data_IF_724218787842
#
_entry.id   IF_724218787842
#
_cell.length_a   1.000
_cell.length_b   1.000
_cell.length_c   1.000
_cell.angle_alpha   90.00
_cell.angle_beta   90.00
_cell.angle_gamma   90.00
#
_symmetry.space_group_name_H-M   'P 1'
#
loop_
_entity.id
_entity.type
_entity.pdbx_description
1 polymer ?
#
# COMPACT_ATOMS: atom_id res chain seq x y z
N UNK A 1 53.00 -8.39 -93.89
CA UNK A 1 52.24 -7.98 -92.51
C UNK A 1 50.99 -9.29 -92.69
N UNK A 2 51.04 -9.02 -91.38
CA UNK A 2 50.64 -10.55 -90.22
C UNK A 2 49.18 -11.15 -90.56
N UNK A 3 48.62 -12.28 -90.27
CA UNK A 3 47.68 -13.03 -90.31
C UNK A 3 47.03 -12.56 -88.84
N UNK A 4 46.23 -12.23 -88.67
CA UNK A 4 44.76 -12.27 -87.83
C UNK A 4 43.56 -13.05 -88.28
N UNK A 5 43.72 -13.87 -86.53
CA UNK A 5 43.17 -15.16 -86.50
C UNK A 5 41.57 -14.53 -86.23
N UNK A 6 40.50 -14.91 -86.95
CA UNK A 6 39.17 -15.52 -85.99
C UNK A 6 39.07 -16.00 -84.85
N UNK A 7 39.01 -15.69 -83.85
CA UNK A 7 38.45 -16.03 -82.75
C UNK A 7 37.31 -16.54 -82.71
N UNK A 8 36.49 -17.41 -83.09
CA UNK A 8 35.45 -18.15 -82.64
C UNK A 8 34.80 -17.86 -81.30
N UNK A 9 34.43 -17.05 -80.66
CA UNK A 9 33.68 -16.86 -79.34
C UNK A 9 32.80 -17.91 -78.90
N UNK A 10 33.10 -18.98 -79.00
CA UNK A 10 32.58 -19.91 -78.28
C UNK A 10 31.39 -19.76 -77.11
N UNK A 11 30.25 -19.43 -77.57
CA UNK A 11 28.69 -19.49 -76.31
C UNK A 11 29.24 -21.06 -75.56
N UNK A 12 29.54 -20.09 -74.35
CA UNK A 12 29.36 -21.49 -73.57
C UNK A 12 27.60 -21.40 -72.81
N UNK A 13 27.64 -22.15 -73.47
CA UNK A 13 26.36 -22.75 -73.49
C UNK A 13 26.28 -23.51 -71.71
N UNK A 14 25.58 -22.89 -70.55
CA UNK A 14 25.14 -23.34 -69.03
C UNK A 14 24.30 -24.18 -69.45
N UNK A 15 24.40 -25.34 -69.91
CA UNK A 15 22.88 -26.33 -69.41
C UNK A 15 23.17 -26.84 -67.80
N UNK A 16 21.95 -26.68 -67.13
CA UNK A 16 22.40 -27.94 -65.82
C UNK A 16 22.42 -27.51 -64.76
N UNK A 17 21.52 -26.05 -64.65
CA UNK A 17 21.44 -26.22 -62.97
C UNK A 17 19.59 -25.89 -62.27
N UNK A 18 18.58 -26.54 -63.05
CA UNK A 18 16.83 -26.71 -63.17
C UNK A 18 17.05 -27.19 -62.16
N UNK A 19 18.19 -28.26 -61.54
CA UNK A 19 16.93 -29.50 -60.38
C UNK A 19 17.72 -28.93 -59.07
N UNK A 20 18.36 -28.10 -58.69
CA UNK A 20 18.86 -27.18 -57.37
C UNK A 20 17.95 -26.45 -56.45
N UNK A 21 16.94 -25.35 -57.65
CA UNK A 21 16.14 -24.92 -57.40
C UNK A 21 15.06 -24.81 -56.37
N UNK A 22 14.37 -25.91 -57.19
CA UNK A 22 12.99 -26.70 -56.14
C UNK A 22 13.55 -27.36 -55.22
N UNK A 23 14.70 -28.19 -54.97
CA UNK A 23 15.41 -28.59 -53.39
C UNK A 23 15.84 -27.63 -52.65
N UNK A 24 16.08 -26.16 -52.85
CA UNK A 24 15.98 -25.31 -52.23
C UNK A 24 14.83 -24.56 -51.44
N UNK A 25 14.09 -24.52 -53.03
CA UNK A 25 12.76 -24.25 -52.63
C UNK A 25 11.86 -24.90 -51.44
N UNK A 26 11.86 -26.56 -51.73
CA UNK A 26 11.16 -27.47 -50.36
C UNK A 26 12.17 -27.01 -49.45
N UNK A 27 13.54 -26.95 -49.27
CA UNK A 27 13.78 -26.47 -47.94
C UNK A 27 13.27 -25.28 -47.02
N UNK A 28 13.09 -24.27 -47.87
CA UNK A 28 12.90 -22.94 -47.28
C UNK A 28 11.48 -23.40 -47.25
N UNK A 29 10.76 -24.23 -47.65
CA UNK A 29 9.07 -24.45 -47.56
C UNK A 29 9.16 -25.02 -46.09
N UNK A 30 10.18 -26.76 -45.56
CA UNK A 30 10.37 -27.35 -44.77
C UNK A 30 10.54 -26.30 -43.74
N UNK A 31 11.76 -25.13 -43.61
CA UNK A 31 12.12 -24.64 -42.60
C UNK A 31 10.92 -23.69 -42.23
N UNK A 32 10.43 -22.56 -43.14
CA UNK A 32 9.40 -21.84 -42.66
C UNK A 32 8.33 -22.71 -41.90
N UNK A 33 7.90 -23.82 -42.27
CA UNK A 33 6.72 -24.73 -41.59
C UNK A 33 7.37 -25.16 -40.13
N UNK A 34 8.21 -25.52 -39.97
CA UNK A 34 8.96 -25.68 -38.81
C UNK A 34 9.42 -24.42 -37.93
N UNK A 35 9.86 -23.35 -38.29
CA UNK A 35 10.04 -22.43 -37.62
C UNK A 35 8.67 -21.73 -37.63
N UNK A 36 7.24 -21.61 -38.33
CA UNK A 36 6.17 -21.39 -38.15
C UNK A 36 5.17 -22.31 -37.33
N UNK A 37 5.59 -23.79 -37.22
CA UNK A 37 4.73 -24.83 -36.04
C UNK A 37 5.55 -24.89 -35.00
N UNK A 38 6.37 -24.97 -35.23
CA UNK A 38 7.56 -25.47 -33.95
C UNK A 38 7.97 -24.32 -33.13
N UNK A 39 8.11 -23.32 -33.26
CA UNK A 39 7.96 -21.91 -32.57
C UNK A 39 6.53 -21.74 -32.38
N UNK A 40 5.63 -21.90 -32.44
CA UNK A 40 4.07 -21.01 -32.63
C UNK A 40 3.43 -22.04 -31.51
N UNK A 41 4.06 -23.21 -31.63
CA UNK A 41 3.05 -24.35 -30.77
C UNK A 41 3.84 -23.91 -29.28
N UNK A 42 5.28 -24.05 -29.64
CA UNK A 42 6.24 -23.73 -28.44
C UNK A 42 5.64 -22.13 -27.66
N UNK A 43 5.39 -20.83 -28.45
CA UNK A 43 5.03 -19.65 -28.05
C UNK A 43 3.99 -19.96 -27.17
N UNK A 44 2.68 -20.79 -27.71
CA UNK A 44 1.25 -20.81 -27.09
C UNK A 44 1.54 -21.68 -25.86
N UNK A 45 2.05 -22.78 -25.70
CA UNK A 45 2.56 -23.46 -24.41
C UNK A 45 3.40 -22.71 -23.38
N UNK A 46 4.64 -21.92 -24.02
CA UNK A 46 5.23 -20.98 -22.77
C UNK A 46 4.32 -19.81 -22.09
N UNK A 47 3.58 -19.43 -23.24
CA UNK A 47 2.88 -17.89 -22.57
C UNK A 47 1.92 -19.13 -21.90
N UNK A 48 1.10 -19.98 -21.87
CA UNK A 48 0.37 -20.57 -20.52
C UNK A 48 1.05 -20.89 -19.40
N UNK A 49 2.74 -21.40 -19.81
CA UNK A 49 3.40 -21.58 -18.45
C UNK A 49 3.83 -20.47 -17.91
N UNK A 50 4.06 -19.40 -18.58
CA UNK A 50 4.81 -18.53 -17.79
C UNK A 50 3.50 -17.52 -17.18
N UNK A 51 2.59 -17.22 -18.38
CA UNK A 51 1.71 -17.00 -17.14
C UNK A 51 1.08 -17.39 -16.30
N UNK A 52 1.31 -18.84 -16.03
CA UNK A 52 1.22 -19.52 -14.59
C UNK A 52 2.16 -19.14 -13.26
N UNK A 53 3.12 -18.88 -14.26
CA UNK A 53 4.31 -18.34 -12.78
C UNK A 53 4.04 -17.26 -12.59
N UNK A 54 3.64 -16.27 -13.26
CA UNK A 54 4.07 -14.52 -13.54
C UNK A 54 3.40 -13.99 -12.23
N UNK A 55 3.88 -13.85 -11.60
CA UNK A 55 4.06 -12.74 -10.22
C UNK A 55 4.78 -11.48 -10.13
N UNK A 56 3.76 -10.48 -9.40
CA UNK A 56 4.38 -8.80 -9.64
C UNK A 56 5.72 -8.56 -8.33
N UNK A 57 6.53 -8.83 -8.76
CA UNK A 57 7.96 -8.38 -8.45
C UNK A 57 8.15 -7.25 -8.21
N UNK A 58 7.76 -6.54 -9.63
CA UNK A 58 8.25 -4.46 -9.82
C UNK A 58 7.36 -4.14 -9.55
N UNK A 59 6.92 -3.20 -10.65
CA UNK A 59 5.89 -2.28 -11.36
C UNK A 59 5.16 -2.68 -11.46
N UNK A 60 3.83 -2.21 -11.39
CA UNK A 60 2.11 -2.83 -11.79
C UNK A 60 2.39 -2.71 -13.13
N UNK A 61 2.73 -1.92 -13.95
CA UNK A 61 2.89 -1.50 -14.93
C UNK A 61 3.46 -2.50 -15.88
N UNK A 62 4.89 -3.05 -15.57
CA UNK A 62 5.51 -4.06 -16.12
C UNK A 62 5.05 -5.15 -16.44
N UNK A 63 4.08 -5.65 -15.01
CA UNK A 63 3.23 -6.78 -14.79
C UNK A 63 2.68 -6.90 -15.99
N UNK A 64 1.65 -6.11 -16.60
CA UNK A 64 0.50 -5.06 -16.94
C UNK A 64 0.91 -5.67 -18.60
N UNK A 65 2.02 -4.77 -18.46
CA UNK A 65 2.51 -5.21 -20.20
C UNK A 65 2.98 -7.14 -20.30
N UNK A 66 3.55 -7.07 -19.97
CA UNK A 66 3.82 -8.93 -19.67
C UNK A 66 2.64 -9.82 -19.87
N UNK A 67 1.82 -9.36 -18.44
CA UNK A 67 0.41 -9.95 -18.80
C UNK A 67 -0.17 -9.98 -19.97
N UNK A 68 -0.19 -8.64 -20.72
CA UNK A 68 -0.97 -8.43 -22.20
C UNK A 68 -0.13 -9.22 -22.98
N UNK A 69 1.39 -9.10 -23.24
CA UNK A 69 1.69 -10.15 -24.21
C UNK A 69 1.42 -11.41 -23.69
N UNK A 70 1.10 -12.02 -22.80
CA UNK A 70 1.04 -13.22 -22.65
C UNK A 70 -0.27 -13.77 -23.20
N UNK A 71 -1.06 -13.08 -22.56
CA UNK A 71 -2.61 -13.12 -23.05
C UNK A 71 -3.51 -12.73 -24.41
N UNK A 72 -2.20 -12.26 -24.91
CA UNK A 72 -2.82 -12.34 -26.66
C UNK A 72 -2.49 -13.97 -27.32
N UNK A 73 -1.25 -14.49 -26.31
CA UNK A 73 -0.71 -15.31 -26.86
C UNK A 73 -1.45 -16.97 -26.69
N UNK A 74 -2.26 -17.06 -25.16
CA UNK A 74 -2.81 -17.78 -25.05
C UNK A 74 -3.84 -18.25 -24.79
N UNK A 75 -4.64 -17.39 -25.93
CA UNK A 75 -5.83 -17.34 -26.24
C UNK A 75 -7.04 -18.26 -25.16
N UNK A 76 -7.15 -17.69 -24.16
CA UNK A 76 -7.07 -18.13 -22.59
C UNK A 76 -9.04 -17.04 -22.52
N UNK A 77 -9.97 -17.74 -21.36
CA UNK A 77 -11.29 -17.07 -21.69
C UNK A 77 -10.86 -15.80 -20.33
N UNK A 78 -11.66 -14.44 -20.51
CA UNK A 78 -11.59 -13.42 -19.74
C UNK A 78 -11.51 -13.83 -18.10
N UNK A 79 -12.73 -14.15 -17.67
CA UNK A 79 -12.98 -14.39 -16.42
C UNK A 79 -11.71 -15.56 -15.89
N UNK A 80 -10.62 -16.24 -16.89
CA UNK A 80 -9.67 -17.00 -15.99
C UNK A 80 -8.39 -16.38 -16.06
N UNK A 81 -8.28 -14.76 -17.11
CA UNK A 81 -7.13 -13.92 -17.47
C UNK A 81 -7.45 -13.28 -15.92
N UNK A 82 -8.96 -12.70 -15.50
CA UNK A 82 -9.06 -11.98 -14.12
C UNK A 82 -8.69 -12.97 -13.23
N UNK A 83 -8.48 -14.12 -12.59
CA UNK A 83 -8.64 -14.84 -12.12
C UNK A 83 -7.01 -15.38 -11.55
N UNK A 84 -6.55 -15.24 -12.49
CA UNK A 84 -5.51 -15.41 -12.81
C UNK A 84 -4.68 -13.92 -12.54
N UNK A 85 -4.62 -12.86 -13.29
CA UNK A 85 -4.46 -11.52 -12.33
C UNK A 85 -4.37 -11.36 -11.21
N UNK A 86 -5.19 -11.49 -10.80
CA UNK A 86 -5.80 -11.34 -9.05
C UNK A 86 -4.59 -11.99 -8.62
N UNK A 87 -4.50 -13.86 -8.62
CA UNK A 87 -3.52 -14.66 -8.34
C UNK A 87 -1.71 -13.59 -8.52
N UNK A 88 -1.26 -13.17 -9.37
CA UNK A 88 -0.52 -12.60 -9.88
C UNK A 88 0.03 -11.21 -9.08
N UNK A 89 -1.03 -10.63 -8.42
CA UNK A 89 -0.91 -9.72 -7.56
C UNK A 89 -0.17 -9.45 -6.66
N UNK A 90 0.46 -8.41 -6.05
CA UNK A 90 0.88 -8.32 -4.68
C UNK A 90 -0.53 -8.68 -3.98
N UNK A 91 -0.32 -9.44 -3.06
CA UNK A 91 -1.54 -9.78 -1.96
C UNK A 91 -1.89 -8.74 -1.00
N UNK A 92 -1.25 -7.79 -0.64
CA UNK A 92 -1.41 -5.83 -0.05
C UNK A 92 -2.80 -5.43 -1.27
N UNK A 93 -2.21 -5.15 -2.85
CA UNK A 93 -2.67 -4.48 -3.38
C UNK A 93 -4.01 -5.07 -4.12
N UNK A 94 -3.60 -6.53 -4.00
CA UNK A 94 -5.26 -7.55 -4.31
C UNK A 94 -6.57 -6.83 -3.51
N UNK A 95 -6.32 -7.41 -2.36
CA UNK A 95 -6.92 -6.78 -0.63
C UNK A 95 -7.39 -5.32 -1.19
N UNK A 96 -6.71 -4.83 -1.46
CA UNK A 96 -7.04 -3.43 -1.26
C UNK A 96 -7.52 -2.99 -2.86
N UNK A 97 -7.55 -3.60 -3.92
CA UNK A 97 -8.84 -3.42 -4.91
C UNK A 97 -10.06 -4.56 -4.83
N UNK A 98 -9.85 -5.19 -4.09
CA UNK A 98 -11.37 -6.05 -3.71
C UNK A 98 -11.55 -5.20 -2.38
N UNK A 99 -11.40 -4.84 -1.51
CA UNK A 99 -12.00 -3.73 -0.61
C UNK A 99 -12.87 -2.08 -0.79
N UNK A 100 -12.31 -1.93 -2.45
CA UNK A 100 -12.43 -0.61 -2.88
C UNK A 100 -14.33 -1.10 -3.30
N UNK A 101 -15.06 -0.29 -3.17
CA UNK A 101 -16.36 -0.48 -3.79
C UNK A 101 -16.43 0.42 -5.37
N UNK A 102 -17.01 0.20 -6.40
CA UNK A 102 -17.55 -0.76 -6.45
C UNK A 102 -16.48 -1.92 -6.94
N UNK A 103 -16.86 -3.14 -6.44
CA UNK A 103 -16.01 -4.26 -6.92
C UNK A 103 -15.63 -4.17 -8.26
N UNK A 104 -14.08 -4.80 -8.68
CA UNK A 104 -13.86 -5.10 -10.03
C UNK A 104 -14.67 -6.22 -10.54
N UNK A 105 -14.87 -6.30 -12.09
CA UNK A 105 -15.42 -7.23 -12.17
C UNK A 105 -14.84 -8.17 -14.08
N UNK A 106 -14.35 -6.41 -14.76
CA UNK A 106 -13.34 -6.45 -16.18
C UNK A 106 -12.10 -6.67 -15.63
N UNK A 107 -11.24 -7.67 -16.51
CA UNK A 107 -9.65 -7.13 -16.61
C UNK A 107 -9.23 -5.98 -16.45
N UNK A 108 -9.88 -5.13 -17.36
CA UNK A 108 -9.16 -3.63 -17.78
C UNK A 108 -9.29 -2.81 -16.29
N UNK A 109 -11.13 -3.09 -15.64
CA UNK A 109 -10.92 -2.48 -14.25
C UNK A 109 -9.84 -3.14 -13.28
N UNK A 110 -9.47 -4.22 -13.36
CA UNK A 110 -8.69 -4.62 -12.41
C UNK A 110 -7.02 -3.68 -12.90
N UNK A 111 -6.58 -4.27 -13.59
CA UNK A 111 -5.35 -3.40 -14.44
C UNK A 111 -5.54 -1.58 -14.25
N UNK A 112 -6.49 -1.20 -14.21
CA UNK A 112 -6.60 0.34 -13.70
C UNK A 112 -6.58 0.64 -12.29
N UNK A 113 -7.19 0.09 -11.39
CA UNK A 113 -7.48 0.09 -10.21
C UNK A 113 -5.78 -0.46 -9.62
N UNK A 114 -5.11 -1.60 -10.27
CA UNK A 114 -4.12 -1.46 -9.89
C UNK A 114 -2.75 -1.28 -10.15
N UNK A 115 -3.04 -0.65 -11.05
CA UNK A 115 -1.86 0.56 -11.97
C UNK A 115 -2.23 2.16 -10.80
N UNK A 116 -3.34 2.31 -10.44
CA UNK A 116 -3.69 3.45 -9.06
C UNK A 116 -3.38 2.93 -7.52
N UNK A 117 -3.73 1.70 -7.50
CA UNK A 117 -2.97 1.49 -5.82
C UNK A 117 -1.55 1.53 -5.70
N UNK A 118 -1.10 1.00 -7.28
CA UNK A 118 0.79 0.44 -7.37
C UNK A 118 1.26 2.32 -6.90
N UNK A 119 1.30 3.26 -7.62
CA UNK A 119 1.23 4.86 -7.45
C UNK A 119 0.87 4.90 -6.26
N UNK A 120 -0.08 4.93 -5.20
CA UNK A 120 -0.22 5.59 -4.29
C UNK A 120 0.29 4.77 -3.08
N UNK A 121 0.59 3.32 -3.40
CA UNK A 121 1.49 2.26 -2.55
C UNK A 121 3.29 3.12 -2.34
N UNK A 122 3.53 3.68 -3.33
CA UNK A 122 4.86 4.35 -3.37
C UNK A 122 4.92 5.11 -3.20
N UNK A 123 3.97 5.72 -3.72
CA UNK A 123 3.70 7.40 -2.59
C UNK A 123 3.58 7.17 -0.83
N UNK A 124 2.82 6.45 -0.38
CA UNK A 124 2.31 6.19 0.77
C UNK A 124 4.31 5.39 1.72
N UNK A 125 4.68 4.61 0.28
CA UNK A 125 6.27 4.03 0.70
C UNK A 125 7.09 5.07 1.12
N UNK A 126 7.20 6.03 0.40
CA UNK A 126 7.84 7.21 0.42
C UNK A 126 7.79 8.49 1.29
N UNK A 127 7.13 8.41 1.66
CA UNK A 127 6.19 9.23 2.92
C UNK A 127 6.93 8.38 4.03
N UNK A 128 6.68 7.08 4.67
CA UNK A 128 6.69 6.35 5.35
C UNK A 128 8.76 6.31 5.24
N UNK A 129 9.30 6.22 4.43
CA UNK A 129 10.52 6.83 4.76
C UNK A 129 10.76 7.74 5.00
N UNK A 130 10.77 8.88 5.11
CA UNK A 130 10.80 10.20 5.45
C UNK A 130 10.06 10.79 7.19
N UNK A 131 8.84 10.16 6.88
CA UNK A 131 8.56 10.06 8.20
C UNK A 131 8.70 8.70 9.60
N UNK A 132 9.70 8.01 9.18
CA UNK A 132 10.52 6.77 9.62
C UNK A 132 10.60 8.04 10.68
N UNK A 133 10.14 7.51 12.16
CA UNK A 133 10.75 7.79 13.79
C UNK A 133 12.33 7.60 13.23
N UNK A 134 13.25 8.90 13.29
CA UNK A 134 14.64 9.19 13.63
C UNK A 134 14.93 8.11 14.62
N UNK A 135 15.30 7.02 14.90
CA UNK A 135 15.24 5.88 16.00
C UNK A 135 16.56 6.85 16.82
N UNK A 136 16.47 7.86 17.21
CA UNK A 136 16.93 8.24 18.55
C UNK A 136 17.27 7.56 19.23
N UNK A 137 18.53 6.50 19.13
CA UNK A 137 18.82 5.49 20.32
C UNK A 137 18.76 6.15 21.93
N UNK A 138 17.92 6.20 22.58
CA UNK A 138 17.91 5.86 23.77
C UNK A 138 19.12 5.73 24.35
N UNK A 139 19.89 6.72 25.11
CA UNK A 139 21.11 6.39 25.49
C UNK A 139 20.81 5.26 26.25
N UNK A 140 21.47 4.40 26.33
CA UNK A 140 21.33 3.15 27.66
C UNK A 140 21.78 3.56 29.25
N UNK A 141 20.67 4.20 29.88
CA UNK A 141 20.76 4.81 30.66
C UNK A 141 21.06 3.13 31.89
N UNK A 142 22.80 3.29 31.96
CA UNK A 142 23.52 2.41 33.01
C UNK A 142 22.64 2.76 33.97
N UNK A 143 21.94 2.16 34.59
CA UNK A 143 21.69 2.23 36.29
C UNK A 143 23.26 2.09 36.88
N UNK A 144 23.46 3.63 37.75
CA UNK A 144 25.00 3.22 39.01
C UNK A 144 24.70 2.02 40.03
N UNK A 145 25.37 1.45 40.03
CA UNK A 145 25.15 0.28 40.93
C UNK A 145 25.07 1.61 42.74
N UNK A 146 23.80 1.17 43.42
CA UNK A 146 23.55 1.59 44.60
C UNK A 146 24.25 2.32 44.79
N UNK A 147 24.70 3.53 45.28
CA UNK A 147 25.66 4.08 46.07
C UNK A 147 26.08 3.68 47.48
N UNK A 148 26.47 3.17 48.33
CA UNK A 148 26.59 2.75 49.48
C UNK A 148 26.10 4.04 50.17
N UNK A 149 26.85 5.70 50.47
CA UNK A 149 26.29 6.20 50.76
C UNK A 149 24.83 7.20 50.67
N UNK A 150 24.70 7.17 49.66
CA UNK A 150 23.36 7.44 49.21
C UNK A 150 22.45 7.30 50.45
N UNK A 151 22.06 8.24 50.85
CA UNK A 151 20.40 8.20 51.90
C UNK A 151 19.64 7.48 51.23
N UNK A 152 18.84 6.13 51.96
CA UNK A 152 17.89 5.30 51.23
C UNK A 152 16.52 6.42 51.44
N UNK A 153 15.49 6.62 50.07
CA UNK A 153 14.80 7.02 50.13
C UNK A 153 13.58 6.35 50.52
N UNK A 154 12.84 6.63 51.73
CA UNK A 154 11.83 5.37 52.64
C UNK A 154 10.78 5.32 51.45
N UNK A 155 11.25 4.35 50.91
CA UNK A 155 10.03 3.81 49.43
C UNK A 155 8.99 3.12 50.50
N UNK A 156 7.74 3.27 50.10
CA UNK A 156 6.82 3.01 51.37
C UNK A 156 6.41 1.53 50.79
N UNK A 157 6.18 0.74 51.63
CA UNK A 157 6.44 -0.57 51.49
C UNK A 157 4.96 -1.12 50.69
N UNK A 158 4.80 -2.05 50.46
CA UNK A 158 3.55 -2.58 49.58
C UNK A 158 2.21 -2.69 50.24
N UNK A 159 2.34 -3.49 51.65
CA UNK A 159 1.63 -3.77 52.50
C UNK A 159 1.12 -2.34 53.41
N UNK A 160 1.92 -0.91 53.39
CA UNK A 160 1.87 0.14 54.01
C UNK A 160 0.77 0.47 52.72
N UNK A 161 1.18 1.02 51.49
CA UNK A 161 0.50 1.23 50.39
C UNK A 161 -0.90 0.46 50.59
N UNK A 162 -1.03 -0.61 50.33
CA UNK A 162 -2.35 -1.52 50.49
C UNK A 162 -2.81 -1.21 52.26
N UNK A 163 -2.79 -0.65 53.23
CA UNK A 163 -3.41 0.22 54.06
C UNK A 163 -3.87 1.50 54.00
N UNK A 164 -2.76 2.23 53.49
CA UNK A 164 -3.27 3.69 53.35
C UNK A 164 -4.30 3.61 52.44
N UNK A 165 -4.34 2.51 51.06
CA UNK A 165 -5.57 2.26 49.94
C UNK A 165 -6.78 2.11 50.67
N UNK A 166 -6.54 1.51 51.43
CA UNK A 166 -7.73 0.35 51.84
C UNK A 166 -8.67 1.96 52.78
N UNK A 167 -7.67 2.44 53.79
CA UNK A 167 -8.30 3.24 54.29
C UNK A 167 -8.51 4.80 53.91
N UNK A 168 -8.15 5.00 52.83
CA UNK A 168 -8.29 5.75 52.14
C UNK A 168 -7.46 8.00 52.25
N UNK A 169 -6.35 7.18 53.15
CA UNK A 169 -5.00 7.92 53.37
C UNK A 169 -4.16 8.09 52.24
N UNK A 170 -3.45 9.38 52.64
CA UNK A 170 -2.66 10.17 51.56
C UNK A 170 -1.43 9.23 51.72
N UNK A 171 -0.76 9.01 50.65
CA UNK A 171 0.58 8.49 50.56
C UNK A 171 2.11 9.34 51.42
N UNK A 172 1.84 10.73 50.88
CA UNK A 172 2.65 11.47 51.86
C UNK A 172 2.23 12.08 53.22
N UNK A 173 0.70 12.57 53.64
CA UNK A 173 0.89 12.92 55.02
C UNK A 173 -0.06 12.03 55.78
N UNK A 174 -0.07 10.87 55.43
CA UNK A 174 -1.16 9.50 55.80
C UNK A 174 -2.04 10.25 56.72
N UNK A 175 -3.08 11.12 56.13
CA UNK A 175 -4.12 11.52 56.46
C UNK A 175 -5.67 11.18 55.78
N UNK A 176 -6.26 11.00 56.01
CA UNK A 176 -7.58 10.36 55.65
C UNK A 176 -8.44 12.16 54.36
N UNK A 177 -9.04 11.32 53.36
CA UNK A 177 -9.90 12.36 52.65
C UNK A 177 -9.31 12.54 51.31
N UNK A 178 -7.94 12.26 51.30
CA UNK A 178 -6.91 12.89 49.90
C UNK A 178 -6.16 11.96 49.32
N UNK A 179 -5.88 11.82 47.78
CA UNK A 179 -4.37 11.84 47.82
C UNK A 179 -3.59 12.50 47.88
N UNK A 180 -1.81 12.18 47.15
CA UNK A 180 -0.74 12.37 47.19
C UNK A 180 -0.86 13.33 46.18
N UNK A 181 -1.78 14.04 45.28
CA UNK A 181 -1.94 14.63 44.32
C UNK A 181 -2.54 16.08 44.84
N UNK A 182 -3.92 15.97 45.62
CA UNK A 182 -4.60 17.13 46.06
C UNK A 182 -3.88 16.83 47.74
N UNK A 183 -3.02 16.62 48.01
CA UNK A 183 -2.16 17.02 49.54
C UNK A 183 -2.06 18.44 49.96
N UNK A 184 -2.47 19.33 50.93
CA UNK A 184 -2.40 20.48 50.68
C UNK A 184 -1.06 20.47 51.48
N UNK A 185 -0.69 19.76 52.02
CA UNK A 185 1.20 20.29 52.40
C UNK A 185 1.85 19.82 51.59
N UNK A 186 1.50 18.80 50.67
CA UNK A 186 2.64 18.69 48.77
C UNK A 186 2.55 20.33 48.37
N UNK A 187 1.37 20.91 48.36
CA UNK A 187 1.40 22.15 47.30
C UNK A 187 1.82 23.73 48.14
N UNK A 188 1.75 23.71 49.40
CA UNK A 188 2.25 24.46 50.36
C UNK A 188 4.12 24.66 49.86
N UNK A 189 4.35 23.91 49.53
CA UNK A 189 5.97 23.94 49.49
C UNK A 189 6.51 23.92 48.15
N UNK A 190 5.28 24.14 46.89
CA UNK A 190 5.77 24.55 45.41
C UNK A 190 4.54 26.15 45.41
N UNK A 191 5.09 26.47 45.18
CA UNK A 191 4.33 27.86 44.75
C UNK A 191 4.30 27.50 43.00
N UNK A 192 4.17 26.73 42.25
CA UNK A 192 3.88 26.10 41.11
C UNK A 192 2.05 26.19 40.57
N UNK A 193 1.60 27.10 40.11
CA UNK A 193 0.09 26.62 39.77
C UNK A 193 -0.45 24.78 39.87
N UNK A 194 -1.39 24.40 40.03
CA UNK A 194 -1.60 22.83 39.10
C UNK A 194 -2.15 23.10 38.15
N UNK A 195 -1.82 22.56 37.00
CA UNK A 195 -2.90 22.80 35.69
C UNK A 195 -3.31 21.83 35.76
N UNK A 196 -4.79 21.77 36.12
CA UNK A 196 -5.65 21.02 36.44
C UNK A 196 -6.29 20.47 34.63
N UNK A 197 -5.92 19.75 33.91
CA UNK A 197 -6.09 19.30 32.82
C UNK A 197 -7.42 19.18 32.76
N UNK A 198 -8.13 19.98 31.83
CA UNK A 198 -9.57 20.01 31.66
C UNK A 198 -9.51 18.58 31.02
N UNK A 199 -10.43 17.07 31.09
CA UNK A 199 -10.48 16.22 30.10
C UNK A 199 -12.02 16.73 28.91
N UNK A 200 -10.70 17.74 28.14
CA UNK A 200 -11.51 17.87 27.04
C UNK A 200 -11.34 16.53 26.25
N UNK A 201 -12.60 15.58 26.35
CA UNK A 201 -13.08 14.92 25.57
C UNK A 201 -13.38 15.27 24.00
N UNK A 202 -12.33 15.67 23.16
CA UNK A 202 -13.02 15.81 22.12
C UNK A 202 -13.29 14.69 21.54
N UNK A 203 -14.77 14.10 21.48
CA UNK A 203 -15.49 13.16 20.88
C UNK A 203 -16.95 14.60 20.77
N UNK A 204 -17.32 15.31 19.82
CA UNK A 204 -18.68 15.37 20.65
C UNK A 204 -18.90 15.73 18.92
N UNK A 205 -19.98 14.73 18.38
CA UNK A 205 -20.41 14.66 16.99
C UNK A 205 -21.09 16.44 16.53
N UNK A 206 -21.28 17.00 15.38
CA UNK A 206 -21.42 17.79 14.77
C UNK A 206 -22.35 18.57 15.18
N UNK A 207 -23.95 18.13 15.94
CA UNK A 207 -25.05 18.47 15.98
C UNK A 207 -24.47 19.38 17.61
N UNK A 208 -23.23 19.47 18.38
CA UNK A 208 -23.26 20.02 19.91
C UNK A 208 -22.59 21.19 19.21
N UNK A 209 -22.01 21.75 18.14
CA UNK A 209 -21.52 22.85 18.32
C UNK A 209 -23.18 23.39 17.53
N UNK A 210 -23.26 23.14 16.62
CA UNK A 210 -24.89 23.79 15.89
C UNK A 210 -25.94 24.52 17.06
N UNK A 211 -25.94 23.70 18.12
CA UNK A 211 -26.86 23.35 19.37
C UNK A 211 -26.32 24.72 20.28
N UNK A 212 -25.24 24.82 20.23
CA UNK A 212 -24.14 26.02 20.58
C UNK A 212 -24.10 27.21 20.23
N UNK A 213 -24.35 27.19 18.67
CA UNK A 213 -24.91 28.40 18.10
C UNK A 213 -26.14 28.72 18.41
N UNK A 214 -27.21 28.18 17.89
CA UNK A 214 -28.74 28.23 18.25
C UNK A 214 -29.04 28.98 19.32
N UNK A 215 -28.25 28.79 20.40
CA UNK A 215 -28.47 28.99 22.02
C UNK A 215 -27.66 30.16 22.06
N UNK A 216 -26.91 30.82 21.19
CA UNK A 216 -26.40 31.90 21.16
C UNK A 216 -26.85 33.09 20.25
N UNK A 217 -28.06 33.19 19.57
CA UNK A 217 -28.89 33.43 19.08
C UNK A 217 -29.86 34.14 19.69
N UNK A 218 -30.62 35.16 19.13
CA UNK A 218 -31.98 35.83 19.56
C UNK A 218 -32.73 34.82 19.82
N UNK A 219 -34.20 35.32 20.56
CA UNK A 219 -35.30 34.00 20.66
C UNK A 219 -35.96 34.13 19.01
N UNK A 220 -36.52 35.77 18.63
CA UNK A 220 -36.63 36.13 17.08
C UNK A 220 -35.78 35.32 16.06
N UNK A 221 -34.15 35.12 16.20
CA UNK A 221 -33.72 34.75 14.92
C UNK A 221 -33.70 33.19 14.76
N UNK A 222 -33.98 32.49 15.98
CA UNK A 222 -34.10 31.29 16.63
C UNK A 222 -35.32 30.33 15.98
N UNK A 223 -36.83 31.46 15.57
CA UNK A 223 -37.68 31.11 15.58
C UNK A 223 -38.01 30.69 13.76
N UNK A 224 -36.91 32.11 12.93
CA UNK A 224 -36.75 32.49 11.89
C UNK A 224 -35.56 31.20 10.94
N UNK A 225 -34.81 31.04 12.11
CA UNK A 225 -34.40 29.08 11.48
C UNK A 225 -34.84 28.22 11.16
N UNK A 226 -35.85 28.12 12.15
CA UNK A 226 -36.72 26.98 12.76
C UNK A 226 -37.65 26.96 11.42
N UNK A 227 -38.39 27.81 11.84
CA UNK A 227 -39.68 28.02 10.50
C UNK A 227 -38.69 27.66 9.12
N UNK A 228 -37.56 28.33 8.48
CA UNK A 228 -36.86 27.83 7.28
C UNK A 228 -36.45 26.65 6.96
N UNK A 229 -36.20 26.00 8.31
CA UNK A 229 -35.74 24.84 8.07
C UNK A 229 -37.03 23.35 7.58
N UNK A 230 -38.33 24.19 8.06
CA UNK A 230 -39.56 23.08 8.42
C UNK A 230 -40.30 23.09 7.12
N UNK A 231 -40.16 24.48 6.32
CA UNK A 231 -40.33 25.12 4.94
C UNK A 231 -40.01 24.31 3.89
N UNK A 232 -38.59 23.89 4.41
CA UNK A 232 -37.56 22.47 3.33
C UNK A 232 -37.82 21.79 3.50
N UNK A 233 -38.07 20.85 4.57
CA UNK A 233 -38.58 19.78 4.79
C UNK A 233 -40.06 19.44 4.38
N UNK A 234 -40.78 18.81 2.93
CA UNK A 234 -42.16 19.40 3.45
C UNK A 234 -42.73 18.49 3.87
N UNK A 235 -43.24 19.20 5.48
CA UNK A 235 -44.30 18.67 5.92
C UNK A 235 -45.25 19.66 6.25
#
# INVERSE_FOLDING_TARGET
MARSRRTRRRSRNVGGKRGCSLAIQKLQRLRNFIQNNFLLFDAKDTAKRELEKLKMTGTCEDYTRLFNTYAKDAEYDDEYLVYKYQQGLKEALRSRCMGTWPTPETLEEWKERAMKFDKVYRRDQEWKKDSAPTYRPQPKVTIPRRDPNAMEIDSITIEERKQLMSEGKCFYCREKGHMSRACPKKNQNTGKPTNTRTINNANVDGTDKVMGLLAALSDEDREKVTAKWNSQQGF
#
